data_IF_126058625989
#
_entry.id   IF_126058625989
#
_cell.length_a   1.000
_cell.length_b   1.000
_cell.length_c   1.000
_cell.angle_alpha   90.00
_cell.angle_beta   90.00
_cell.angle_gamma   90.00
#
_symmetry.space_group_name_H-M   'P 1'
#
loop_
_entity.id
_entity.type
_entity.pdbx_description
1 polymer ?
#
# COMPACT_ATOMS: atom_id res chain seq x y z
N UNK A 1 34.99 -2.02 -0.01
CA UNK A 1 33.84 -1.58 0.70
C UNK A 1 33.03 -0.61 0.45
N UNK A 2 31.93 0.14 0.23
CA UNK A 2 31.36 1.31 -0.03
C UNK A 2 30.85 2.18 1.62
N UNK A 3 30.68 3.09 1.74
CA UNK A 3 30.45 3.53 3.00
C UNK A 3 28.87 3.17 3.37
N UNK A 4 28.02 2.46 4.49
CA UNK A 4 26.68 2.72 4.45
C UNK A 4 26.69 1.79 5.82
N UNK A 5 25.47 1.11 5.96
CA UNK A 5 24.63 0.05 6.80
C UNK A 5 25.04 -1.46 6.38
N UNK A 6 25.54 -2.67 7.04
CA UNK A 6 25.71 -3.68 6.45
C UNK A 6 25.20 -4.82 7.83
N UNK A 7 24.85 -5.81 7.46
CA UNK A 7 23.73 -6.78 8.40
C UNK A 7 24.10 -7.94 7.90
N UNK A 8 25.52 -8.78 7.79
CA UNK A 8 26.40 -9.57 7.08
C UNK A 8 27.44 -10.31 7.80
N UNK A 9 27.76 -11.61 8.14
CA UNK A 9 28.75 -12.45 8.68
C UNK A 9 29.63 -11.81 7.99
N UNK A 10 30.54 -11.68 8.84
CA UNK A 10 32.29 -11.01 8.71
C UNK A 10 32.92 -12.29 7.98
N UNK A 11 33.06 -12.97 6.59
CA UNK A 11 33.63 -13.64 6.08
C UNK A 11 35.21 -13.02 5.58
N UNK A 12 35.73 -14.06 4.70
CA UNK A 12 37.35 -13.97 4.57
C UNK A 12 37.30 -13.10 3.41
N UNK A 13 36.58 -12.71 2.78
CA UNK A 13 36.56 -11.98 1.37
C UNK A 13 36.18 -10.27 2.26
N UNK A 14 35.32 -10.16 3.46
CA UNK A 14 35.19 -9.25 4.27
C UNK A 14 36.52 -8.64 4.26
N UNK A 15 36.99 -10.15 5.66
CA UNK A 15 37.94 -9.69 6.49
C UNK A 15 38.97 -9.29 5.67
N UNK A 16 39.19 -9.66 4.56
CA UNK A 16 40.54 -8.79 3.46
C UNK A 16 39.93 -7.49 2.85
N UNK A 17 38.97 -7.23 2.46
CA UNK A 17 38.21 -6.18 2.30
C UNK A 17 38.54 -5.10 3.96
N UNK A 18 37.98 -5.35 4.75
CA UNK A 18 38.44 -4.55 6.28
C UNK A 18 40.20 -4.45 6.26
N UNK A 19 40.94 -5.52 6.15
CA UNK A 19 42.20 -5.04 5.98
C UNK A 19 43.02 -4.44 4.84
N UNK A 20 42.22 -4.28 3.94
CA UNK A 20 42.53 -3.28 2.62
C UNK A 20 42.54 -1.80 2.73
N UNK A 21 41.56 -1.76 3.84
CA UNK A 21 41.29 -0.14 4.20
C UNK A 21 42.15 0.46 4.71
N UNK A 22 42.83 1.75 4.73
CA UNK A 22 42.71 2.75 5.92
C UNK A 22 42.15 2.67 7.13
N UNK A 23 41.98 1.95 8.40
CA UNK A 23 40.69 1.86 9.03
C UNK A 23 41.22 2.90 9.72
N UNK A 24 42.01 3.96 9.72
CA UNK A 24 42.40 5.63 10.62
C UNK A 24 41.08 6.04 10.09
N UNK A 25 40.46 6.01 8.61
CA UNK A 25 39.95 7.02 8.21
C UNK A 25 38.38 5.95 8.54
N UNK A 26 37.86 5.44 8.83
CA UNK A 26 36.70 4.69 9.01
C UNK A 26 36.28 4.07 10.18
N UNK A 27 34.96 4.61 10.86
CA UNK A 27 34.34 3.92 11.92
C UNK A 27 34.20 2.62 11.50
N UNK A 28 34.44 1.75 12.10
CA UNK A 28 33.80 0.20 11.76
C UNK A 28 32.86 -0.51 12.95
N UNK A 29 32.04 -0.38 12.58
CA UNK A 29 31.18 -0.95 13.88
C UNK A 29 31.18 -2.46 13.90
N UNK A 30 31.12 -3.33 14.57
CA UNK A 30 31.03 -4.70 14.78
C UNK A 30 30.51 -5.12 16.15
N UNK A 31 29.48 -6.11 16.23
CA UNK A 31 28.62 -6.86 16.78
C UNK A 31 29.17 -8.20 16.55
N UNK A 32 28.48 -8.93 17.98
CA UNK A 32 29.13 -10.53 18.13
C UNK A 32 27.53 -10.87 17.39
N UNK A 33 27.59 -12.02 16.91
CA UNK A 33 26.03 -12.63 16.72
C UNK A 33 25.80 -13.30 18.09
N UNK A 34 24.23 -13.02 18.01
CA UNK A 34 23.53 -13.31 18.66
C UNK A 34 23.13 -14.86 19.28
N UNK A 35 23.44 -15.37 20.40
CA UNK A 35 23.52 -16.67 20.54
C UNK A 35 22.23 -17.02 20.12
N UNK A 36 20.69 -16.60 20.75
CA UNK A 36 19.43 -16.90 20.06
C UNK A 36 19.34 -16.98 18.89
N UNK A 37 19.97 -16.08 17.84
CA UNK A 37 19.79 -15.46 16.97
C UNK A 37 20.31 -16.17 15.96
N UNK A 38 21.49 -16.58 16.02
CA UNK A 38 22.76 -17.18 15.54
C UNK A 38 22.79 -18.33 15.01
N UNK A 39 21.48 -19.73 14.30
CA UNK A 39 20.70 -20.19 14.18
C UNK A 39 19.92 -19.87 12.80
N UNK A 40 19.47 -18.53 12.87
CA UNK A 40 18.94 -17.88 11.98
C UNK A 40 19.24 -17.40 10.80
N UNK A 41 21.18 -16.53 11.22
CA UNK A 41 21.45 -15.85 10.57
C UNK A 41 22.99 -16.39 9.65
N UNK A 42 23.16 -18.22 10.56
CA UNK A 42 24.34 -18.66 9.78
C UNK A 42 22.98 -19.39 8.48
N UNK A 43 22.14 -19.73 9.25
CA UNK A 43 21.29 -20.21 8.10
C UNK A 43 20.90 -19.39 6.99
N UNK A 44 20.84 -18.79 6.85
CA UNK A 44 20.56 -17.21 5.70
C UNK A 44 21.67 -16.73 5.12
N UNK A 45 23.03 -17.18 5.96
CA UNK A 45 24.28 -16.71 4.87
C UNK A 45 24.84 -18.00 4.22
N UNK A 46 24.69 -19.21 4.75
CA UNK A 46 24.95 -20.27 4.33
C UNK A 46 23.87 -20.36 2.71
N UNK A 47 22.84 -20.75 3.20
CA UNK A 47 22.13 -20.65 2.02
C UNK A 47 22.34 -19.41 0.63
N UNK A 48 22.98 -18.22 1.17
CA UNK A 48 23.48 -17.43 -0.04
C UNK A 48 24.80 -18.21 -0.96
N UNK A 49 25.52 -19.05 -0.13
CA UNK A 49 26.96 -19.44 -0.56
C UNK A 49 26.30 -20.82 -1.24
N UNK A 50 25.62 -21.79 -0.55
CA UNK A 50 24.93 -22.36 -2.18
C UNK A 50 24.20 -22.32 -2.95
N UNK A 51 23.58 -21.37 -3.01
CA UNK A 51 23.05 -20.61 -4.18
C UNK A 51 24.13 -19.96 -4.95
N UNK A 52 25.50 -19.90 -4.60
CA UNK A 52 26.49 -19.46 -5.77
C UNK A 52 27.13 -20.68 -5.97
N UNK A 53 27.12 -21.43 -4.68
CA UNK A 53 28.36 -23.37 -5.56
C UNK A 53 27.15 -24.01 -6.37
N UNK A 54 25.87 -23.88 -6.38
CA UNK A 54 25.10 -24.88 -7.11
C UNK A 54 25.00 -23.83 -9.05
N UNK A 55 24.89 -22.59 -8.63
CA UNK A 55 24.96 -21.81 -10.10
C UNK A 55 26.73 -22.16 -10.47
N UNK A 56 27.71 -22.40 -9.88
CA UNK A 56 28.76 -22.89 -10.56
C UNK A 56 28.98 -24.12 -10.89
N UNK A 57 28.14 -24.70 -10.33
CA UNK A 57 28.18 -26.78 -10.60
C UNK A 57 27.71 -26.92 -11.51
N UNK A 58 26.20 -26.09 -11.98
CA UNK A 58 26.06 -26.12 -12.85
C UNK A 58 26.23 -25.42 -13.92
N UNK A 59 27.11 -24.09 -14.12
CA UNK A 59 27.94 -23.93 -15.26
C UNK A 59 29.10 -24.52 -15.90
N UNK A 60 29.50 -25.64 -14.72
CA UNK A 60 30.74 -26.24 -15.26
C UNK A 60 30.29 -27.52 -16.09
N UNK A 61 29.20 -27.66 -15.99
CA UNK A 61 28.37 -29.17 -16.71
C UNK A 61 28.15 -28.82 -18.72
N UNK A 62 28.36 -29.86 -19.09
CA UNK A 62 28.02 -29.26 -21.08
C UNK A 62 26.43 -29.43 -21.22
N UNK A 63 26.39 -30.61 -20.68
CA UNK A 63 24.80 -31.47 -20.92
C UNK A 63 23.71 -30.74 -19.89
N UNK A 64 22.61 -30.47 -20.44
CA UNK A 64 21.22 -30.30 -19.45
C UNK A 64 20.79 -31.30 -18.54
N UNK A 65 20.88 -32.82 -18.85
CA UNK A 65 20.80 -33.91 -18.12
C UNK A 65 21.58 -34.10 -16.94
N UNK A 66 22.68 -33.66 -17.05
CA UNK A 66 23.83 -33.79 -16.00
C UNK A 66 23.94 -32.37 -14.96
N UNK A 67 23.35 -31.08 -15.43
CA UNK A 67 23.80 -30.47 -14.48
C UNK A 67 23.24 -30.30 -13.16
N UNK A 68 21.40 -30.80 -13.48
CA UNK A 68 20.40 -31.06 -12.55
C UNK A 68 21.13 -32.53 -11.49
N UNK A 69 21.57 -33.67 -12.36
CA UNK A 69 21.92 -34.53 -11.45
C UNK A 69 22.96 -34.04 -10.56
N UNK A 70 24.27 -33.31 -10.69
CA UNK A 70 25.50 -32.65 -10.17
C UNK A 70 24.28 -31.74 -9.06
N UNK A 71 24.46 -31.09 -9.19
CA UNK A 71 23.19 -30.03 -8.52
C UNK A 71 22.59 -31.20 -6.58
N UNK A 72 21.78 -32.02 -7.70
CA UNK A 72 21.45 -33.10 -6.35
C UNK A 72 22.23 -33.42 -5.61
N UNK A 73 22.92 -34.09 -6.86
CA UNK A 73 24.28 -34.96 -5.76
C UNK A 73 25.09 -33.98 -4.56
N UNK A 74 25.26 -32.71 -5.37
CA UNK A 74 25.77 -31.64 -3.97
C UNK A 74 25.40 -31.71 -3.11
N UNK A 75 23.57 -30.97 -3.26
CA UNK A 75 22.78 -30.91 -2.15
C UNK A 75 22.96 -32.25 -1.17
N UNK A 76 22.65 -33.18 -1.61
CA UNK A 76 23.10 -34.52 -0.66
C UNK A 76 24.46 -34.35 0.22
N UNK A 77 24.84 -34.54 -0.74
CA UNK A 77 26.23 -34.57 -0.05
C UNK A 77 26.40 -33.76 1.30
N UNK A 78 25.76 -32.49 0.97
CA UNK A 78 25.46 -31.32 2.27
C UNK A 78 24.69 -32.28 3.25
N UNK A 79 23.66 -32.46 2.70
CA UNK A 79 23.04 -33.05 3.82
C UNK A 79 23.27 -34.26 4.38
N UNK A 80 24.60 -34.87 4.04
CA UNK A 80 25.06 -36.07 4.54
C UNK A 80 26.11 -35.45 5.61
N UNK A 81 26.75 -34.47 5.15
CA UNK A 81 27.66 -33.84 6.33
C UNK A 81 27.00 -33.13 7.37
N UNK A 82 25.88 -32.59 7.09
CA UNK A 82 24.91 -32.31 8.54
C UNK A 82 24.47 -33.14 9.58
N UNK A 83 23.85 -34.27 8.66
CA UNK A 83 23.68 -35.65 9.62
C UNK A 83 24.78 -36.10 10.35
N UNK A 84 25.98 -36.31 10.05
CA UNK A 84 27.17 -36.46 10.79
C UNK A 84 27.63 -35.62 11.96
N UNK A 85 27.10 -33.93 11.13
CA UNK A 85 27.99 -33.28 11.92
C UNK A 85 27.07 -33.04 13.26
N UNK A 86 25.55 -33.62 13.16
CA UNK A 86 24.44 -33.05 14.20
C UNK A 86 24.34 -34.49 14.95
N UNK A 87 25.18 -35.24 14.45
CA UNK A 87 25.04 -36.57 15.00
C UNK A 87 23.17 -37.06 14.74
N UNK A 88 23.01 -36.79 14.04
CA UNK A 88 21.34 -37.51 13.64
C UNK A 88 21.22 -37.75 12.06
N UNK A 89 20.55 -38.95 12.78
CA UNK A 89 20.61 -39.60 11.20
C UNK A 89 19.62 -39.47 10.62
N UNK A 90 18.44 -39.28 10.73
CA UNK A 90 17.31 -38.99 10.49
C UNK A 90 17.22 -37.70 9.11
N UNK A 91 18.24 -36.53 9.20
CA UNK A 91 18.81 -35.80 8.26
C UNK A 91 18.82 -36.19 7.12
N UNK A 92 19.28 -37.64 7.05
CA UNK A 92 19.20 -38.31 5.68
C UNK A 92 17.96 -38.91 4.82
N UNK A 93 16.97 -38.47 6.08
CA UNK A 93 15.61 -38.98 5.11
C UNK A 93 14.66 -37.48 4.60
N UNK A 94 15.72 -36.56 4.43
CA UNK A 94 15.72 -35.49 3.29
C UNK A 94 16.33 -35.59 2.28
N UNK A 95 17.10 -36.24 1.69
CA UNK A 95 17.80 -36.47 0.63
C UNK A 95 16.76 -36.38 -0.95
N UNK A 96 17.30 -36.05 -1.66
CA UNK A 96 16.76 -35.72 -2.89
C UNK A 96 16.91 -36.33 -3.67
N UNK A 97 15.97 -37.24 -4.36
CA UNK A 97 15.35 -38.47 -5.52
C UNK A 97 16.16 -37.80 -6.32
N UNK A 98 16.97 -38.65 -7.00
CA UNK A 98 17.51 -38.48 -8.24
C UNK A 98 16.47 -38.21 -9.71
N UNK A 99 15.80 -38.22 -9.47
CA UNK A 99 15.11 -37.90 -10.78
C UNK A 99 14.71 -36.28 -10.74
N UNK A 100 14.75 -35.56 -9.71
CA UNK A 100 14.15 -34.40 -9.47
C UNK A 100 13.01 -33.87 -9.90
N UNK A 101 12.24 -33.95 -8.90
CA UNK A 101 10.85 -33.81 -9.35
C UNK A 101 10.36 -32.96 -8.27
N UNK A 102 9.49 -31.89 -8.51
CA UNK A 102 8.46 -31.24 -7.42
C UNK A 102 7.39 -32.11 -7.28
N UNK A 103 6.92 -32.14 -5.91
CA UNK A 103 5.54 -32.59 -5.67
C UNK A 103 4.98 -31.86 -5.67
N UNK A 104 3.68 -31.41 -6.85
CA UNK A 104 2.86 -30.19 -7.28
C UNK A 104 1.53 -30.15 -6.68
N UNK A 105 0.87 -31.54 -6.27
CA UNK A 105 -0.18 -31.55 -5.74
C UNK A 105 -0.84 -32.82 -5.28
N UNK A 106 -1.35 -33.57 -4.24
CA UNK A 106 -1.58 -34.47 -3.90
C UNK A 106 -2.99 -34.83 -3.63
N UNK A 107 -3.79 -35.40 -4.17
CA UNK A 107 -5.17 -36.02 -4.50
C UNK A 107 -6.05 -37.11 -4.53
N UNK A 108 -6.47 -37.34 -3.22
CA UNK A 108 -7.50 -38.79 -4.02
C UNK A 108 -8.09 -38.87 -5.35
N UNK A 109 -7.64 -40.39 -5.66
CA UNK A 109 -8.60 -40.47 -6.91
C UNK A 109 -9.98 -40.66 -6.72
N UNK A 110 -10.27 -41.22 -5.40
CA UNK A 110 -11.72 -41.39 -5.10
C UNK A 110 -12.56 -40.37 -5.14
N UNK A 111 -13.68 -40.33 -5.55
CA UNK A 111 -14.48 -38.98 -5.56
C UNK A 111 -14.15 -38.08 -6.12
N UNK A 112 -13.06 -38.24 -6.69
CA UNK A 112 -12.68 -36.91 -7.24
C UNK A 112 -12.93 -36.72 -9.38
N UNK A 113 -13.36 -35.70 -9.59
CA UNK A 113 -13.47 -35.92 -10.69
C UNK A 113 -12.63 -35.27 -11.76
N UNK A 114 -11.04 -34.98 -11.06
CA UNK A 114 -10.15 -34.60 -11.92
C UNK A 114 -9.25 -36.26 -12.07
N UNK A 115 -9.93 -37.33 -11.37
CA UNK A 115 -9.46 -38.80 -11.79
C UNK A 115 -9.63 -39.06 -13.06
N UNK A 116 -10.88 -38.40 -13.67
CA UNK A 116 -12.05 -38.75 -15.18
C UNK A 116 -11.17 -37.52 -16.12
N UNK A 117 -10.95 -36.43 -15.91
CA UNK A 117 -10.71 -35.79 -16.75
C UNK A 117 -9.08 -35.43 -17.29
N UNK A 118 -8.30 -36.37 -16.54
CA UNK A 118 -6.79 -35.94 -16.37
C UNK A 118 -6.10 -34.53 -16.68
N UNK A 119 -6.69 -33.33 -15.94
CA UNK A 119 -6.38 -32.18 -15.79
C UNK A 119 -5.55 -31.75 -14.97
N UNK A 120 -4.54 -31.06 -15.22
CA UNK A 120 -3.30 -30.50 -14.35
C UNK A 120 -4.08 -29.48 -12.95
N UNK A 121 -3.42 -29.99 -12.06
CA UNK A 121 -3.96 -29.13 -10.68
C UNK A 121 -4.17 -27.16 -11.09
N UNK A 122 -4.72 -27.00 -10.74
CA UNK A 122 -5.74 -25.89 -10.69
C UNK A 122 -3.85 -24.96 -9.49
N UNK A 123 -3.12 -24.12 -9.97
CA UNK A 123 -2.73 -22.92 -8.74
C UNK A 123 -2.00 -21.64 -9.54
N UNK A 124 -1.82 -20.89 -8.68
CA UNK A 124 -1.13 -19.71 -9.59
C UNK A 124 -0.22 -20.10 -10.11
N UNK A 125 0.59 -19.22 -11.01
CA UNK A 125 1.54 -19.00 -12.25
C UNK A 125 2.89 -18.82 -11.54
N UNK A 126 2.77 -18.07 -10.07
CA UNK A 126 3.80 -17.74 -9.51
C UNK A 126 4.40 -18.66 -8.37
N UNK A 127 4.98 -19.31 -7.67
CA UNK A 127 5.56 -20.19 -6.98
C UNK A 127 5.21 -19.78 -5.86
N UNK A 128 4.73 -20.96 -4.95
CA UNK A 128 3.98 -21.17 -3.55
C UNK A 128 5.47 -21.09 -3.03
N UNK A 129 6.52 -21.27 -3.21
CA UNK A 129 7.77 -21.39 -2.17
C UNK A 129 8.40 -20.28 -2.04
N UNK A 130 8.31 -19.11 -3.06
CA UNK A 130 8.54 -18.00 -3.26
C UNK A 130 7.57 -17.00 -3.46
N UNK A 131 8.43 -15.78 -2.61
CA UNK A 131 7.41 -13.93 -2.59
C UNK A 131 7.49 -13.57 -4.15
N UNK A 132 6.14 -12.39 -4.26
CA UNK A 132 6.67 -11.94 -5.75
C UNK A 132 6.31 -10.75 -5.60
N UNK A 133 6.29 -9.87 -6.62
CA UNK A 133 6.09 -8.44 -6.51
C UNK A 133 5.47 -7.98 -7.78
N UNK A 134 4.55 -7.52 -7.47
CA UNK A 134 2.92 -7.55 -8.65
C UNK A 134 2.97 -6.05 -8.87
N UNK A 135 3.64 -5.42 -9.78
CA UNK A 135 3.50 -4.24 -10.10
C UNK A 135 2.69 -3.31 -11.03
N UNK A 136 1.72 -4.39 -11.55
CA UNK A 136 1.02 -3.87 -12.92
C UNK A 136 1.31 -3.72 -14.38
N UNK A 137 3.00 -4.80 -14.21
CA UNK A 137 3.55 -4.29 -15.85
C UNK A 137 2.87 -5.26 -16.35
N UNK A 138 3.41 -5.39 -17.65
CA UNK A 138 2.48 -6.22 -18.93
C UNK A 138 3.37 -7.88 -18.90
N UNK A 139 4.72 -7.69 -18.63
CA UNK A 139 5.27 -8.90 -18.60
C UNK A 139 4.88 -9.72 -17.28
N UNK A 140 4.44 -8.97 -16.38
CA UNK A 140 4.05 -9.69 -14.90
C UNK A 140 2.57 -10.65 -14.96
N UNK A 141 2.71 -12.14 -13.73
CA UNK A 141 1.41 -12.61 -14.28
C UNK A 141 0.50 -11.18 -13.14
N UNK A 142 -0.89 -11.58 -14.10
CA UNK A 142 -1.83 -10.75 -13.97
C UNK A 142 -2.32 -10.90 -12.35
N UNK A 143 -2.69 -9.76 -11.56
CA UNK A 143 -2.86 -10.26 -9.98
C UNK A 143 -4.31 -10.92 -10.12
N UNK A 144 -5.37 -10.29 -10.83
CA UNK A 144 -7.06 -11.49 -10.99
C UNK A 144 -6.54 -12.92 -11.06
N UNK A 145 -5.92 -13.02 -12.32
CA UNK A 145 -5.56 -14.52 -12.49
C UNK A 145 -4.93 -15.19 -11.76
N UNK A 146 -4.14 -14.97 -10.52
CA UNK A 146 -3.51 -14.88 -9.71
C UNK A 146 -4.57 -15.35 -8.61
N UNK A 147 -4.96 -14.42 -7.91
CA UNK A 147 -6.03 -14.74 -7.54
C UNK A 147 -7.18 -16.00 -7.35
N UNK A 148 -7.91 -15.74 -8.49
CA UNK A 148 -8.57 -16.64 -9.12
C UNK A 148 -8.05 -18.20 -9.14
N UNK A 149 -6.79 -18.48 -9.13
CA UNK A 149 -6.08 -19.89 -8.72
C UNK A 149 -5.98 -19.80 -7.89
N UNK A 150 -5.52 -19.39 -6.94
CA UNK A 150 -5.32 -18.97 -5.18
C UNK A 150 -6.74 -19.42 -4.88
N UNK A 151 -8.03 -18.81 -4.62
CA UNK A 151 -9.26 -19.37 -4.47
C UNK A 151 -9.53 -20.84 -5.02
N UNK A 152 -9.31 -21.29 -5.91
CA UNK A 152 -9.60 -22.59 -6.45
C UNK A 152 -8.75 -23.79 -5.56
N UNK A 153 -7.25 -23.41 -5.47
CA UNK A 153 -6.57 -23.75 -4.43
C UNK A 153 -5.99 -24.23 -3.51
N UNK A 154 -6.50 -22.56 -2.56
CA UNK A 154 -6.56 -22.86 -1.07
C UNK A 154 -7.46 -23.74 -0.06
N UNK A 155 -7.24 -24.00 1.14
CA UNK A 155 -8.66 -25.00 1.97
C UNK A 155 -9.57 -23.70 2.18
N UNK A 156 -9.07 -22.53 3.00
CA UNK A 156 -10.13 -21.51 3.42
C UNK A 156 -9.19 -19.70 2.90
N UNK A 157 -10.26 -18.54 3.11
CA UNK A 157 -10.03 -17.58 2.49
C UNK A 157 -10.35 -16.70 3.41
N UNK A 158 -9.10 -15.93 3.84
CA UNK A 158 -9.19 -14.49 4.39
C UNK A 158 -9.25 -13.32 3.83
N UNK A 159 -10.13 -12.01 3.62
CA UNK A 159 -10.45 -10.93 3.13
C UNK A 159 -10.00 -10.11 3.94
N UNK A 160 -9.08 -9.30 4.06
CA UNK A 160 -8.95 -8.04 4.87
C UNK A 160 -8.88 -7.06 3.75
N UNK A 161 -10.22 -6.29 3.17
CA UNK A 161 -10.22 -5.08 2.41
C UNK A 161 -11.00 -3.94 2.89
N UNK A 162 -10.26 -2.83 2.43
CA UNK A 162 -10.72 -1.26 3.23
C UNK A 162 -12.25 -1.47 2.22
N UNK A 163 -12.42 -1.78 0.81
CA UNK A 163 -12.88 -1.11 -0.34
C UNK A 163 -13.81 -2.30 -1.13
N UNK A 164 -14.67 -2.57 -1.04
CA UNK A 164 -15.77 -4.17 -1.79
C UNK A 164 -16.52 -3.62 -2.84
N UNK A 165 -15.73 -3.15 -4.29
CA UNK A 165 -16.32 -2.57 -5.54
C UNK A 165 -17.26 -4.17 -5.73
N UNK A 166 -18.27 -3.60 -6.30
CA UNK A 166 -19.00 -5.02 -7.30
C UNK A 166 -18.16 -5.18 -8.89
N UNK A 167 -17.26 -3.88 -9.12
CA UNK A 167 -16.56 -4.06 -10.25
C UNK A 167 -15.73 -5.42 -10.58
N UNK A 168 -15.05 -5.01 -8.94
CA UNK A 168 -14.13 -6.29 -8.27
C UNK A 168 -14.05 -7.23 -8.13
N UNK A 169 -15.58 -8.09 -7.36
CA UNK A 169 -16.17 -9.04 -6.56
C UNK A 169 -16.45 -9.90 -8.54
N UNK A 170 -17.29 -9.29 -9.25
CA UNK A 170 -17.62 -9.75 -10.45
C UNK A 170 -16.40 -10.13 -11.16
N UNK A 171 -15.60 -10.13 -11.10
CA UNK A 171 -14.50 -10.39 -11.79
C UNK A 171 -13.69 -12.38 -10.79
N UNK A 172 -13.82 -11.98 -9.47
CA UNK A 172 -13.98 -13.48 -8.49
C UNK A 172 -14.50 -14.08 -8.45
N UNK A 173 -16.20 -13.82 -8.57
CA UNK A 173 -17.60 -14.29 -8.49
C UNK A 173 -17.84 -15.50 -8.60
N UNK A 174 -17.49 -16.32 -9.87
CA UNK A 174 -17.45 -17.60 -9.86
C UNK A 174 -16.10 -18.27 -9.28
N UNK A 175 -14.88 -18.08 -8.96
CA UNK A 175 -13.88 -18.61 -8.54
C UNK A 175 -14.83 -18.89 -6.50
N UNK A 176 -15.44 -17.76 -6.41
CA UNK A 176 -15.69 -17.89 -5.00
C UNK A 176 -17.13 -18.78 -4.98
N UNK A 177 -17.70 -19.04 -5.89
CA UNK A 177 -19.19 -19.59 -6.02
C UNK A 177 -18.76 -21.17 -5.90
N UNK A 178 -17.65 -21.15 -6.88
CA UNK A 178 -17.01 -22.84 -7.07
C UNK A 178 -16.67 -23.38 -5.64
N UNK A 179 -15.32 -22.19 -4.79
CA UNK A 179 -15.20 -22.55 -3.67
C UNK A 179 -15.56 -23.25 -2.56
N UNK A 180 -16.75 -22.21 -2.51
CA UNK A 180 -17.80 -22.72 -1.20
C UNK A 180 -18.64 -23.08 -1.63
N UNK A 181 -19.64 -22.84 -2.86
CA UNK A 181 -19.94 -24.35 -2.79
C UNK A 181 -19.87 -25.62 -3.22
N UNK A 182 -18.85 -25.48 -3.94
CA UNK A 182 -18.95 -27.17 -4.35
C UNK A 182 -17.73 -27.55 -3.76
N UNK A 183 -17.12 -26.84 -3.24
CA UNK A 183 -15.80 -27.42 -2.83
C UNK A 183 -15.64 -26.92 -1.17
N UNK A 184 -16.94 -26.82 -0.53
CA UNK A 184 -16.79 -26.24 0.76
C UNK A 184 -16.51 -25.38 1.80
N UNK A 185 -15.51 -24.81 0.88
CA UNK A 185 -14.35 -24.04 1.63
C UNK A 185 -14.83 -22.58 2.58
N UNK A 186 -14.10 -22.06 3.62
CA UNK A 186 -14.67 -21.60 4.14
C UNK A 186 -13.91 -19.93 3.75
N UNK A 187 -14.81 -19.28 3.62
CA UNK A 187 -14.65 -17.99 3.18
C UNK A 187 -14.99 -16.25 4.20
N UNK A 188 -13.76 -16.05 4.23
CA UNK A 188 -14.34 -14.84 5.69
C UNK A 188 -13.92 -13.46 5.48
N UNK A 189 -14.66 -12.54 5.16
CA UNK A 189 -14.25 -11.32 4.94
C UNK A 189 -14.31 -9.68 5.95
N UNK A 190 -13.66 -8.99 6.15
CA UNK A 190 -13.81 -7.93 6.79
C UNK A 190 -13.61 -7.09 5.89
N UNK A 191 -14.73 -5.87 6.28
CA UNK A 191 -14.49 -4.77 5.39
C UNK A 191 -15.09 -3.27 6.47
N UNK A 192 -14.94 -2.51 5.66
CA UNK A 192 -15.66 -1.14 6.48
C UNK A 192 -16.59 -0.28 5.81
N UNK A 193 -17.44 0.48 6.26
CA UNK A 193 -18.05 1.64 5.48
C UNK A 193 -17.60 2.62 5.11
N UNK A 194 -16.20 2.56 5.93
CA UNK A 194 -15.08 4.02 6.03
C UNK A 194 -15.25 4.51 4.32
N UNK A 195 -15.40 5.98 4.29
CA UNK A 195 -15.48 6.64 2.95
C UNK A 195 -16.77 6.37 2.06
N UNK A 196 -17.23 5.48 2.58
CA UNK A 196 -18.64 4.95 1.58
C UNK A 196 -18.41 4.06 0.34
N UNK A 197 -16.97 3.52 -0.20
CA UNK A 197 -16.46 3.20 -1.50
C UNK A 197 -16.59 1.64 -1.53
N UNK A 198 -17.28 1.74 -0.15
CA UNK A 198 -17.59 0.03 -0.24
C UNK A 198 -19.17 -0.23 -1.23
N UNK A 199 -19.68 -0.95 -2.17
CA UNK A 199 -20.31 -1.11 -2.96
C UNK A 199 -21.83 -2.17 -2.33
N UNK A 200 -23.11 -1.41 -1.99
CA UNK A 200 -23.98 -2.72 -1.05
C UNK A 200 -23.82 -3.86 -2.02
N UNK A 201 -24.28 -3.12 -2.96
CA UNK A 201 -24.39 -4.41 -4.02
C UNK A 201 -23.60 -5.71 -3.73
N UNK A 202 -22.05 -5.42 -3.29
CA UNK A 202 -21.12 -6.51 -3.31
C UNK A 202 -21.55 -7.13 -2.59
N UNK A 203 -21.62 -6.27 -1.29
CA UNK A 203 -22.04 -6.99 0.20
C UNK A 203 -23.09 -8.18 0.25
N UNK A 204 -24.09 -8.02 -0.79
CA UNK A 204 -25.19 -8.22 -0.84
C UNK A 204 -24.75 -9.40 -1.64
N UNK A 205 -24.14 -9.85 -2.46
CA UNK A 205 -23.88 -10.90 -3.27
C UNK A 205 -22.90 -11.81 -2.76
N UNK A 206 -22.19 -11.12 -1.70
CA UNK A 206 -21.02 -11.84 -1.57
C UNK A 206 -21.92 -13.09 0.36
N UNK A 207 -22.82 -11.87 0.23
CA UNK A 207 -23.62 -12.83 1.86
C UNK A 207 -24.56 -13.79 1.69
N UNK A 208 -24.54 -13.83 0.10
CA UNK A 208 -25.42 -15.25 -0.21
C UNK A 208 -24.54 -16.69 -0.60
N UNK A 209 -23.23 -16.54 -0.49
CA UNK A 209 -22.82 -17.75 -0.80
C UNK A 209 -22.39 -18.24 0.57
N UNK A 210 -22.67 -19.10 0.03
CA UNK A 210 -22.27 -20.47 1.31
C UNK A 210 -21.20 -20.18 2.10
N UNK A 211 -21.00 -20.67 3.33
CA UNK A 211 -19.72 -21.02 3.80
C UNK A 211 -18.71 -19.34 4.12
N UNK A 212 -19.62 -18.99 4.23
CA UNK A 212 -19.19 -16.80 3.69
C UNK A 212 -19.68 -16.45 5.28
N UNK A 213 -18.37 -15.70 5.56
CA UNK A 213 -19.00 -14.27 6.98
C UNK A 213 -18.48 -13.30 7.05
N UNK A 214 -19.31 -12.03 6.87
CA UNK A 214 -18.95 -11.10 6.78
C UNK A 214 -18.98 -10.64 7.99
N UNK A 215 -18.01 -9.77 8.32
CA UNK A 215 -17.75 -8.74 9.32
C UNK A 215 -17.60 -7.08 9.11
N UNK A 216 -17.70 -6.33 9.36
CA UNK A 216 -17.95 -4.92 8.87
C UNK A 216 -18.06 -3.87 10.15
N UNK A 217 -17.18 -2.83 9.93
CA UNK A 217 -16.82 -1.97 10.60
C UNK A 217 -17.69 -0.79 10.73
N UNK A 218 -18.38 -0.70 10.75
CA UNK A 218 -18.82 1.07 11.01
C UNK A 218 -18.45 2.05 11.73
N UNK A 219 -17.14 2.07 12.62
CA UNK A 219 -16.70 2.92 13.81
C UNK A 219 -15.64 3.90 12.76
N UNK A 220 -16.15 4.34 11.89
CA UNK A 220 -15.17 5.19 11.02
C UNK A 220 -14.34 6.60 11.45
N UNK A 221 -15.13 6.61 12.93
CA UNK A 221 -14.29 7.55 13.44
C UNK A 221 -13.07 6.95 14.23
N UNK A 222 -13.03 6.33 15.22
CA UNK A 222 -12.42 5.52 15.84
C UNK A 222 -11.45 4.62 15.07
N UNK A 223 -12.00 3.96 13.82
CA UNK A 223 -11.06 3.10 13.00
C UNK A 223 -11.40 3.04 11.60
N UNK A 224 -9.83 3.66 11.26
CA UNK A 224 -9.47 3.48 9.74
C UNK A 224 -9.02 3.02 8.97
N UNK A 225 -10.08 1.68 8.87
CA UNK A 225 -9.60 0.24 8.30
C UNK A 225 -9.16 0.79 6.83
N UNK A 226 -7.40 1.01 6.40
CA UNK A 226 -6.88 0.74 5.21
C UNK A 226 -5.98 -0.33 4.46
N UNK A 227 -6.55 -1.33 5.22
CA UNK A 227 -6.08 -2.69 4.97
C UNK A 227 -6.23 -3.17 3.35
N UNK A 228 -5.78 -4.11 3.20
CA UNK A 228 -5.90 -4.36 1.55
C UNK A 228 -4.80 -5.64 1.38
N UNK A 229 -5.69 -6.88 1.45
CA UNK A 229 -4.64 -7.97 2.41
C UNK A 229 -5.58 -9.28 1.80
N UNK A 230 -5.09 -10.03 1.26
CA UNK A 230 -6.11 -11.51 0.88
C UNK A 230 -4.87 -12.44 1.33
N UNK A 231 -5.57 -13.72 2.04
CA UNK A 231 -4.95 -14.82 2.57
C UNK A 231 -5.51 -15.58 2.03
N UNK A 232 -4.47 -16.84 1.58
CA UNK A 232 -5.16 -18.16 1.52
C UNK A 232 -4.40 -19.68 1.92
N UNK A 233 -5.04 -19.65 2.81
CA UNK A 233 -4.70 -20.63 3.58
C UNK A 233 -4.42 -22.55 2.86
N UNK A 234 -3.46 -22.81 3.27
CA UNK A 234 -2.94 -24.53 2.72
C UNK A 234 -2.61 -25.40 4.27
N UNK A 235 -3.57 -26.20 4.43
CA UNK A 235 -3.23 -27.40 5.44
C UNK A 235 -2.28 -28.22 5.43
N UNK A 236 -1.23 -27.69 3.83
CA UNK A 236 -0.24 -28.00 3.74
C UNK A 236 1.11 -27.93 3.42
N UNK A 237 0.71 -26.28 4.63
CA UNK A 237 1.98 -25.45 4.84
C UNK A 237 2.35 -24.49 3.50
N UNK A 238 1.56 -24.30 2.46
CA UNK A 238 1.95 -23.42 1.56
C UNK A 238 1.24 -22.13 1.38
N UNK A 239 0.84 -21.86 2.77
CA UNK A 239 -0.28 -20.21 2.66
C UNK A 239 0.55 -19.19 1.91
N UNK A 240 -0.49 -18.68 1.56
CA UNK A 240 0.25 -17.51 0.67
C UNK A 240 -0.85 -16.47 0.87
N UNK A 241 0.04 -15.08 1.04
CA UNK A 241 -0.87 -13.51 1.28
C UNK A 241 -0.37 -12.55 0.30
N UNK A 242 -1.08 -11.58 -0.07
CA UNK A 242 -1.18 -11.04 -0.99
C UNK A 242 -1.55 -9.54 -0.58
N UNK A 243 -0.73 -8.45 0.04
CA UNK A 243 -0.51 -7.77 1.11
C UNK A 243 -0.05 -6.13 0.14
N UNK A 244 -0.60 -5.05 -0.03
CA UNK A 244 -0.40 -4.26 -1.05
C UNK A 244 -1.81 -3.02 -0.88
N UNK A 245 -1.21 -2.19 -2.34
CA UNK A 245 -2.33 -0.82 -2.62
C UNK A 245 -3.73 -1.61 -3.19
N UNK A 246 -3.82 -2.51 -3.30
CA UNK A 246 -4.87 -3.04 -4.80
C UNK A 246 -6.41 -3.14 -3.36
N UNK A 247 -7.53 -2.54 -3.46
CA UNK A 247 -8.60 -3.27 -3.11
C UNK A 247 -9.28 -4.19 -4.31
N UNK A 248 -10.80 -4.31 -3.74
CA UNK A 248 -11.17 -5.68 -4.28
C UNK A 248 -12.25 -4.42 -6.23
N UNK A 249 -11.66 -4.05 -6.56
CA UNK A 249 -12.35 -3.10 -7.94
C UNK A 249 -11.36 -3.87 -9.31
N UNK A 250 -12.00 -3.36 -10.59
CA UNK A 250 -11.59 -4.16 -11.56
C UNK A 250 -10.18 -3.16 -11.52
N UNK A 251 -10.38 -2.15 -11.75
CA UNK A 251 -9.09 -1.12 -11.85
C UNK A 251 -7.93 -1.50 -11.21
N UNK A 252 -7.89 -1.69 -9.87
CA UNK A 252 -6.93 -2.41 -8.94
C UNK A 252 -6.34 -3.69 -9.58
N UNK A 253 -7.34 -4.38 -9.54
CA UNK A 253 -7.37 -6.36 -10.41
C UNK A 253 -6.45 -6.41 -11.77
N UNK A 254 -6.74 -5.13 -12.17
CA UNK A 254 -6.42 -5.73 -13.71
C UNK A 254 -5.37 -4.60 -14.55
N UNK A 255 -5.47 -3.59 -14.30
CA UNK A 255 -4.73 -2.51 -14.94
C UNK A 255 -4.27 -0.87 -14.24
N UNK A 256 -4.53 -1.04 -13.11
CA UNK A 256 -3.96 -0.16 -11.82
C UNK A 256 -2.60 -0.33 -12.03
N UNK A 257 -1.82 0.50 -12.12
CA UNK A 257 -0.29 1.03 -10.89
C UNK A 257 -0.30 0.64 -9.88
N UNK A 258 -0.74 -0.70 -9.59
CA UNK A 258 -0.69 -1.28 -7.91
C UNK A 258 0.28 -2.04 -7.91
N UNK A 259 0.62 -1.86 -6.47
CA UNK A 259 2.06 -2.72 -6.16
C UNK A 259 1.49 -3.76 -4.93
N UNK A 260 1.76 -5.02 -5.10
CA UNK A 260 1.06 -6.02 -4.16
C UNK A 260 2.41 -6.84 -4.16
N UNK A 261 2.57 -7.02 -3.16
CA UNK A 261 3.52 -8.20 -2.29
C UNK A 261 2.95 -9.70 -2.13
N UNK A 262 3.07 -11.17 -3.11
CA UNK A 262 2.83 -11.82 -2.39
C UNK A 262 3.44 -12.81 -1.68
N UNK A 263 3.63 -12.78 -0.49
CA UNK A 263 4.21 -13.65 0.63
C UNK A 263 4.06 -15.18 0.63
N UNK A 264 4.67 -15.96 0.81
CA UNK A 264 4.44 -17.16 1.14
C UNK A 264 5.00 -18.19 2.53
N UNK A 265 4.38 -18.84 2.76
CA UNK A 265 4.87 -19.11 3.95
C UNK A 265 5.98 -19.83 4.04
N UNK A 266 6.59 -20.80 3.17
CA UNK A 266 7.53 -21.07 3.03
C UNK A 266 9.08 -19.72 2.46
N UNK A 267 8.89 -18.67 2.19
CA UNK A 267 9.88 -17.77 2.10
C UNK A 267 9.70 -16.94 3.54
N UNK A 268 8.39 -16.83 3.95
CA UNK A 268 8.32 -15.64 5.27
C UNK A 268 6.96 -16.52 6.42
N UNK A 269 7.73 -17.33 7.26
CA UNK A 269 6.71 -17.80 8.21
C UNK A 269 6.03 -16.99 9.50
N UNK A 270 7.14 -16.28 9.79
CA UNK A 270 6.89 -15.10 10.66
C UNK A 270 5.53 -14.07 9.99
N UNK A 271 5.92 -13.65 9.00
CA UNK A 271 4.83 -12.59 8.16
C UNK A 271 3.20 -13.15 8.10
N UNK A 272 3.57 -14.40 7.41
CA UNK A 272 2.48 -15.27 7.15
C UNK A 272 1.36 -15.25 8.88
N UNK A 273 1.84 -15.95 9.71
CA UNK A 273 1.67 -16.20 11.27
C UNK A 273 1.29 -14.39 11.87
N UNK A 274 2.29 -13.43 11.44
CA UNK A 274 1.54 -12.22 12.22
C UNK A 274 0.60 -11.83 11.36
N UNK A 275 0.46 -12.03 10.21
CA UNK A 275 -1.05 -11.68 9.36
C UNK A 275 -2.24 -12.51 9.81
N UNK A 276 -2.13 -14.04 10.40
CA UNK A 276 -3.23 -14.45 11.19
C UNK A 276 -3.44 -14.19 12.09
N UNK A 277 -2.76 -13.83 12.81
CA UNK A 277 -2.97 -13.48 14.53
C UNK A 277 -3.42 -12.00 14.54
N UNK A 278 -2.92 -11.39 13.39
CA UNK A 278 -3.83 -9.65 13.27
C UNK A 278 -5.45 -9.69 12.80
N UNK A 279 -5.26 -10.59 11.75
CA UNK A 279 -6.74 -10.65 10.82
C UNK A 279 -7.49 -11.67 12.22
N UNK A 280 -7.07 -12.77 12.98
CA UNK A 280 -8.07 -12.93 13.88
C UNK A 280 -8.44 -11.68 15.14
N UNK A 281 -7.68 -10.99 15.46
CA UNK A 281 -7.91 -10.43 16.38
C UNK A 281 -8.68 -9.25 15.81
N UNK A 282 -8.70 -9.05 14.56
CA UNK A 282 -10.06 -7.58 14.08
C UNK A 282 -11.00 -8.65 13.99
N UNK A 283 -11.03 -9.60 13.44
CA UNK A 283 -12.06 -10.83 13.46
C UNK A 283 -12.83 -10.74 14.47
N UNK A 284 -12.18 -11.10 15.80
CA UNK A 284 -12.74 -11.37 17.26
C UNK A 284 -13.03 -9.96 18.36
N UNK A 285 -13.16 -8.70 17.31
CA UNK A 285 -12.91 -7.70 17.45
C UNK A 285 -14.57 -6.93 18.06
N UNK A 286 -15.26 -6.56 19.08
CA UNK A 286 -16.69 -6.19 19.15
C UNK A 286 -16.78 -4.94 18.04
N UNK A 287 -16.25 -4.39 17.60
CA UNK A 287 -15.93 -3.26 16.86
C UNK A 287 -17.06 -3.98 14.94
N UNK A 288 -16.19 -4.63 14.77
CA UNK A 288 -16.53 -5.42 13.29
C UNK A 288 -17.58 -6.58 14.22
N UNK A 289 -18.69 -5.70 13.14
CA UNK A 289 -20.31 -6.40 13.61
C UNK A 289 -20.57 -7.83 12.21
N UNK A 290 -21.03 -8.47 12.46
CA UNK A 290 -21.76 -9.77 11.73
C UNK A 290 -22.38 -8.90 10.56
N UNK A 291 -22.55 -9.15 9.39
CA UNK A 291 -23.29 -9.12 8.47
C UNK A 291 -23.99 -10.31 7.68
N UNK A 292 -25.35 -10.70 8.12
CA UNK A 292 -25.84 -11.69 7.67
C UNK A 292 -26.90 -11.43 6.25
N UNK A 293 -26.99 -10.26 5.72
CA UNK A 293 -27.80 -9.93 5.32
C UNK A 293 -29.28 -9.64 5.57
N UNK A 294 -29.83 -9.37 6.70
CA UNK A 294 -31.25 -9.46 7.18
C UNK A 294 -31.25 -7.94 6.78
N UNK A 295 -32.50 -7.35 6.58
CA UNK A 295 -33.25 -6.12 6.61
C UNK A 295 -33.03 -4.92 7.38
N UNK A 296 -32.30 -5.39 8.49
CA UNK A 296 -31.68 -4.32 9.70
C UNK A 296 -30.13 -4.23 9.05
N UNK A 297 -30.06 -5.32 8.53
CA UNK A 297 -28.31 -5.08 8.44
C UNK A 297 -27.75 -4.20 7.04
N UNK A 298 -29.04 -4.64 5.64
CA UNK A 298 -29.00 -4.13 4.94
C UNK A 298 -28.89 -2.81 4.94
N UNK A 299 -30.20 -2.38 5.71
CA UNK A 299 -30.72 -0.60 6.53
C UNK A 299 -29.19 0.11 6.76
N UNK A 300 -28.57 -0.93 8.27
CA UNK A 300 -27.35 -0.06 8.16
C UNK A 300 -26.06 -0.07 8.00
N UNK A 301 -25.80 -0.56 6.74
CA UNK A 301 -24.71 -0.82 5.66
C UNK A 301 -25.21 0.90 4.82
N UNK A 302 -26.45 0.47 4.37
CA UNK A 302 -27.36 1.69 3.07
C UNK A 302 -26.94 2.85 3.92
N UNK A 303 -27.30 2.93 5.08
CA UNK A 303 -26.89 4.46 5.96
C UNK A 303 -25.67 4.85 5.96
N UNK A 304 -25.12 3.87 6.49
CA UNK A 304 -23.46 4.49 7.02
C UNK A 304 -22.89 4.16 6.05
N UNK A 305 -22.83 3.68 4.46
CA UNK A 305 -22.51 3.78 3.43
C UNK A 305 -22.86 5.62 2.89
N UNK A 306 -23.77 5.71 3.01
CA UNK A 306 -25.03 7.39 2.43
C UNK A 306 -24.17 8.31 3.39
N UNK A 307 -23.81 8.13 4.36
CA UNK A 307 -23.45 8.72 5.25
C UNK A 307 -22.24 9.58 5.28
N UNK A 308 -21.35 8.24 5.47
CA UNK A 308 -19.64 8.69 4.48
C UNK A 308 -19.83 8.86 2.94
N UNK A 309 -20.62 9.04 2.15
CA UNK A 309 -21.04 9.49 0.93
C UNK A 309 -21.42 10.82 1.11
N UNK A 310 -22.00 11.24 1.72
CA UNK A 310 -22.71 12.33 1.41
C UNK A 310 -21.68 13.39 2.33
N UNK A 311 -20.87 13.28 3.54
CA UNK A 311 -20.12 13.38 4.17
C UNK A 311 -18.65 13.88 3.27
N UNK A 312 -18.80 12.77 2.04
CA UNK A 312 -17.53 13.33 0.95
C UNK A 312 -18.26 14.05 -0.42
N UNK A 313 -19.87 13.83 -0.36
CA UNK A 313 -20.03 14.51 -1.81
C UNK A 313 -20.69 15.94 -1.32
N UNK A 314 -21.24 16.25 -0.46
CA UNK A 314 -21.81 17.61 0.24
C UNK A 314 -20.04 18.48 1.10
N UNK A 315 -19.22 17.56 0.92
CA UNK A 315 -18.16 17.92 1.85
C UNK A 315 -16.48 17.53 1.27
N UNK A 316 -16.44 18.44 0.14
CA UNK A 316 -14.91 18.18 0.09
C UNK A 316 -14.06 19.51 0.76
N UNK A 317 -15.05 19.44 2.21
CA UNK A 317 -14.03 20.23 3.47
C UNK A 317 -13.79 18.90 4.24
N UNK A 318 -12.65 18.71 3.89
CA UNK A 318 -12.06 17.51 5.25
C UNK A 318 -12.17 18.37 6.30
N UNK A 319 -12.13 17.85 6.95
CA UNK A 319 -12.07 17.99 8.79
C UNK A 319 -10.78 16.69 9.08
N UNK A 320 -9.59 17.47 8.06
CA UNK A 320 -8.60 17.55 8.46
C UNK A 320 -8.09 18.37 9.35
N UNK A 321 -7.61 18.43 10.33
CA UNK A 321 -7.00 19.53 11.00
C UNK A 321 -5.45 19.67 9.99
N UNK A 322 -5.56 20.20 8.92
CA UNK A 322 -4.14 20.33 8.40
C UNK A 322 -3.25 21.31 9.48
N UNK A 323 -2.10 21.23 9.47
CA UNK A 323 -1.76 21.86 10.81
C UNK A 323 -0.21 21.85 10.04
N UNK A 324 0.64 22.82 10.09
CA UNK A 324 1.73 23.40 9.70
C UNK A 324 2.90 22.75 10.07
N UNK A 325 3.65 21.87 9.24
CA UNK A 325 5.28 21.66 10.12
C UNK A 325 5.51 22.21 11.12
N UNK A 326 6.76 21.94 11.65
CA UNK A 326 7.67 22.95 12.61
C UNK A 326 8.15 24.04 11.89
N UNK A 327 8.39 23.69 10.74
CA UNK A 327 9.70 25.03 9.67
C UNK A 327 8.53 25.88 9.08
N UNK A 328 7.50 25.64 9.06
CA UNK A 328 6.04 25.94 8.37
C UNK A 328 5.80 27.34 9.56
N UNK A 329 5.84 26.49 10.43
CA UNK A 329 5.25 27.53 11.98
C UNK A 329 6.63 28.59 12.35
N UNK A 330 7.60 28.30 11.93
CA UNK A 330 8.76 29.05 11.92
C UNK A 330 8.64 30.33 10.92
N UNK A 331 8.27 29.94 9.96
CA UNK A 331 8.15 30.96 8.76
C UNK A 331 6.89 32.09 9.11
N UNK A 332 5.31 31.26 9.28
CA UNK A 332 4.64 32.21 9.88
C UNK A 332 5.26 33.09 11.54
N UNK A 333 5.53 32.77 12.00
CA UNK A 333 6.25 33.80 13.00
C UNK A 333 6.95 34.63 12.71
N UNK A 334 7.92 34.50 11.89
CA UNK A 334 8.53 35.43 10.95
C UNK A 334 8.09 36.68 10.35
N UNK A 335 7.10 36.15 8.99
CA UNK A 335 6.05 36.90 8.69
C UNK A 335 4.62 37.98 9.60
N UNK A 336 4.98 37.14 10.68
CA UNK A 336 4.00 38.07 11.68
C UNK A 336 4.82 39.19 12.57
N UNK A 337 6.13 38.51 13.08
CA UNK A 337 7.43 39.50 13.76
C UNK A 337 8.14 40.53 12.42
N UNK A 338 7.60 40.38 11.44
CA UNK A 338 7.92 41.53 10.31
C UNK A 338 6.83 42.61 10.21
N UNK A 339 5.84 42.00 10.02
CA UNK A 339 4.08 43.14 10.28
C UNK A 339 4.60 43.70 11.85
N UNK A 340 4.64 43.06 12.80
CA UNK A 340 3.91 43.86 13.95
C UNK A 340 4.74 44.19 14.47
N UNK A 341 5.79 44.38 14.78
CA UNK A 341 7.35 44.63 15.14
C UNK A 341 8.20 45.43 14.28
N UNK A 342 8.03 45.50 13.36
CA UNK A 342 8.80 46.14 12.08
C UNK A 342 7.66 46.71 11.00
N UNK A 343 6.68 46.56 10.94
CA UNK A 343 5.94 47.43 10.03
C UNK A 343 5.97 47.03 8.73
N UNK A 344 6.57 46.12 8.28
CA UNK A 344 6.46 45.31 6.94
C UNK A 344 5.22 44.56 6.59
N UNK A 345 4.84 44.89 5.43
CA UNK A 345 3.79 44.14 5.01
C UNK A 345 3.79 43.77 3.51
N UNK A 346 5.27 43.83 2.56
CA UNK A 346 5.45 43.32 1.62
C UNK A 346 6.89 42.01 1.82
N UNK A 347 6.40 41.03 1.44
CA UNK A 347 7.59 39.66 2.07
C UNK A 347 7.43 38.90 1.18
N UNK A 348 8.55 38.28 0.97
CA UNK A 348 8.92 37.25 -0.28
C UNK A 348 9.48 36.20 0.76
N UNK A 349 8.57 35.01 0.53
CA UNK A 349 9.21 33.58 1.21
C UNK A 349 9.67 33.11 0.20
N UNK A 350 10.93 32.36 -0.01
CA UNK A 350 11.40 31.67 -0.87
C UNK A 350 11.49 30.05 -0.06
N UNK A 351 11.16 28.95 -0.85
CA UNK A 351 10.93 27.62 -0.59
C UNK A 351 11.39 26.68 -1.86
N UNK A 352 11.44 25.29 -1.47
CA UNK A 352 11.47 24.61 -2.85
C UNK A 352 10.33 24.19 -3.29
N UNK A 353 10.05 23.40 -4.36
CA UNK A 353 8.94 22.75 -4.59
C UNK A 353 8.65 21.44 -3.71
N UNK A 354 7.50 21.69 -3.61
CA UNK A 354 6.80 20.60 -2.82
C UNK A 354 6.77 20.61 -1.45
N UNK A 355 7.75 22.21 -0.77
CA UNK A 355 7.40 22.29 0.99
C UNK A 355 6.06 22.76 1.22
N UNK A 356 5.61 23.25 0.20
CA UNK A 356 3.86 23.35 0.55
C UNK A 356 3.75 25.30 1.28
N UNK A 357 4.15 25.76 -0.22
CA UNK A 357 4.32 27.12 -0.35
C UNK A 357 2.31 28.03 0.14
N UNK A 358 1.88 26.72 -1.03
CA UNK A 358 0.50 27.15 -0.80
C UNK A 358 -0.56 26.91 0.90
N UNK A 359 -0.11 26.08 1.92
CA UNK A 359 -0.17 25.65 2.91
C UNK A 359 0.17 26.70 3.95
N UNK A 360 1.57 27.12 3.19
CA UNK A 360 2.22 28.51 4.52
C UNK A 360 1.29 29.69 3.75
N UNK A 361 0.62 29.94 3.15
CA UNK A 361 0.10 31.11 2.30
C UNK A 361 -1.55 30.92 3.01
N UNK A 362 -2.16 29.85 2.93
CA UNK A 362 -3.10 29.38 3.78
C UNK A 362 -3.54 29.90 4.90
N UNK A 363 -2.18 29.37 5.56
CA UNK A 363 -2.28 29.44 7.40
C UNK A 363 -1.81 30.87 7.50
N UNK A 364 -1.31 31.77 6.84
CA UNK A 364 -1.03 32.92 6.99
C UNK A 364 -2.14 33.72 6.37
N UNK A 365 -2.64 33.75 5.78
CA UNK A 365 -4.17 34.30 5.52
C UNK A 365 -5.41 33.97 6.67
N UNK A 366 -5.57 32.87 7.08
CA UNK A 366 -6.49 32.54 7.63
C UNK A 366 -5.67 33.31 9.63
N UNK A 367 -4.99 33.77 9.71
CA UNK A 367 -4.41 33.99 10.62
C UNK A 367 -4.74 35.61 10.22
N UNK A 368 -4.47 36.04 9.44
CA UNK A 368 -4.80 37.44 9.05
C UNK A 368 -6.25 37.81 9.17
N UNK A 369 -7.49 36.60 9.19
CA UNK A 369 -8.74 36.66 8.93
C UNK A 369 -8.55 36.99 10.27
N UNK A 370 -8.15 35.97 11.56
CA UNK A 370 -8.59 35.69 12.89
C UNK A 370 -8.34 36.93 13.56
N UNK A 371 -6.86 38.02 13.56
CA UNK A 371 -6.68 39.12 13.39
C UNK A 371 -7.54 40.14 13.42
N UNK A 372 -7.80 40.08 12.22
CA UNK A 372 -9.14 40.93 11.51
C UNK A 372 -10.51 40.54 11.52
N UNK A 373 -10.82 39.58 12.59
CA UNK A 373 -12.52 39.36 12.47
C UNK A 373 -13.46 40.37 12.41
N UNK A 374 -14.35 40.47 11.86
CA UNK A 374 -15.83 41.61 11.48
C UNK A 374 -15.32 42.51 9.84
N UNK A 375 -14.29 42.22 9.54
CA UNK A 375 -13.46 43.31 7.99
C UNK A 375 -13.94 42.14 6.88
N UNK A 376 -13.95 42.68 5.61
CA UNK A 376 -13.99 42.16 4.07
C UNK A 376 -13.02 40.99 4.09
N UNK A 377 -11.78 41.16 4.81
CA UNK A 377 -10.78 40.62 4.41
C UNK A 377 -10.11 40.24 3.04
N UNK A 378 -10.80 41.14 1.84
CA UNK A 378 -10.44 40.37 0.83
C UNK A 378 -9.08 40.12 0.23
N UNK A 379 -9.36 39.07 -0.40
CA UNK A 379 -8.14 38.13 -1.16
C UNK A 379 -8.06 37.98 -2.45
N UNK A 380 -6.79 38.42 -3.23
CA UNK A 380 -6.38 38.18 -4.38
C UNK A 380 -5.11 37.62 -4.06
N UNK A 381 -5.94 36.03 -5.14
CA UNK A 381 -4.46 35.14 -5.09
C UNK A 381 -4.33 34.92 -6.59
N UNK A 382 -2.73 35.31 -6.80
CA UNK A 382 -2.53 35.05 -8.39
C UNK A 382 -1.11 33.91 -8.77
N UNK A 383 -1.30 33.04 -9.78
CA UNK A 383 -0.63 32.07 -10.00
C UNK A 383 -0.54 31.86 -11.76
N UNK A 384 0.53 31.20 -12.26
CA UNK A 384 0.49 31.12 -13.87
C UNK A 384 -0.66 29.87 -14.07
N UNK A 385 -0.57 28.96 -13.89
CA UNK A 385 -1.36 27.55 -14.47
C UNK A 385 -2.69 27.53 -13.45
N UNK A 386 -3.53 26.86 -14.40
CA UNK A 386 -4.82 26.88 -13.92
C UNK A 386 -4.91 25.57 -12.56
N UNK A 387 -4.05 24.01 -13.02
CA UNK A 387 -4.37 23.21 -12.28
C UNK A 387 -3.91 23.71 -10.88
N UNK A 388 -2.91 24.49 -10.73
CA UNK A 388 -2.34 24.99 -9.70
C UNK A 388 -3.43 25.67 -8.58
N UNK A 389 -4.06 27.00 -9.66
CA UNK A 389 -4.95 27.95 -8.41
C UNK A 389 -6.12 26.79 -8.13
N UNK A 390 -6.80 25.82 -8.85
CA UNK A 390 -7.98 24.77 -8.66
C UNK A 390 -7.00 24.08 -6.99
N UNK A 391 -6.22 23.65 -7.03
CA UNK A 391 -5.29 22.98 -6.16
C UNK A 391 -5.23 24.06 -4.78
N UNK A 392 -4.64 25.06 -5.06
CA UNK A 392 -4.60 26.15 -3.99
C UNK A 392 -5.94 26.79 -3.35
N UNK A 393 -7.22 27.00 -4.23
CA UNK A 393 -8.11 27.17 -4.10
C UNK A 393 -8.58 25.89 -2.83
N UNK A 394 -8.23 24.63 -3.02
CA UNK A 394 -9.21 23.89 -2.19
C UNK A 394 -7.95 23.46 -0.79
N UNK A 395 -6.98 23.88 -0.67
CA UNK A 395 -6.22 23.80 0.38
C UNK A 395 -6.50 25.44 1.20
N UNK A 396 -6.96 26.12 0.62
CA UNK A 396 -7.57 27.43 1.52
C UNK A 396 -9.19 27.24 2.19
N UNK A 397 -9.97 26.53 1.34
CA UNK A 397 -11.03 26.21 1.98
C UNK A 397 -11.13 25.24 3.02
N UNK A 398 -9.81 24.08 2.93
CA UNK A 398 -9.56 23.16 3.98
C UNK A 398 -9.24 23.75 5.26
N UNK A 399 -8.09 24.82 5.01
CA UNK A 399 -7.30 25.43 6.00
C UNK A 399 -8.17 26.34 6.88
N UNK A 400 -9.43 27.07 5.97
CA UNK A 400 -10.21 28.09 6.40
C UNK A 400 -11.37 27.78 6.83
N UNK A 401 -11.66 26.18 6.52
CA UNK A 401 -13.19 25.38 7.07
C UNK A 401 -14.58 25.81 6.29
N UNK A 402 -13.91 26.88 5.02
CA UNK A 402 -15.06 26.98 4.33
C UNK A 402 -14.90 26.91 2.80
N UNK A 403 -16.32 26.29 2.20
CA UNK A 403 -16.68 25.60 1.50
C UNK A 403 -17.02 26.30 -0.07
N UNK A 404 -17.45 27.62 0.46
CA UNK A 404 -17.55 28.59 -0.27
C UNK A 404 -16.53 29.75 -0.54
N UNK A 405 -15.24 29.41 0.00
CA UNK A 405 -14.77 30.08 -0.20
C UNK A 405 -13.69 30.05 -1.24
N UNK A 406 -13.44 31.22 -2.28
CA UNK A 406 -12.58 31.56 -3.13
C UNK A 406 -13.96 31.49 -4.88
N UNK A 407 -13.00 32.57 -5.11
CA UNK A 407 -13.69 32.75 -7.01
C UNK A 407 -12.81 32.09 -8.05
N UNK A 408 -12.99 31.46 -9.20
CA UNK A 408 -12.31 31.03 -9.66
C UNK A 408 -12.00 32.30 -11.22
N UNK A 409 -11.10 32.83 -11.33
CA UNK A 409 -11.32 33.76 -12.83
C UNK A 409 -10.17 33.02 -14.03
N UNK A 410 -10.00 31.98 -14.50
CA UNK A 410 -9.03 31.38 -15.39
C UNK A 410 -10.18 30.32 -16.09
N UNK A 411 -9.24 30.34 -17.59
CA UNK A 411 -10.17 29.08 -18.81
C UNK A 411 -11.54 29.86 -19.28
N UNK A 412 -11.79 31.40 -19.20
CA UNK A 412 -13.15 31.63 -19.19
C UNK A 412 -14.04 31.48 -18.61
N UNK A 413 -14.01 31.24 -17.48
CA UNK A 413 -14.70 31.06 -16.33
C UNK A 413 -15.09 32.73 -15.48
N UNK A 414 -16.33 33.35 -15.36
CA UNK A 414 -16.37 34.75 -14.95
C UNK A 414 -16.68 34.65 -13.39
N UNK A 415 -16.05 35.26 -12.35
CA UNK A 415 -16.34 34.75 -11.15
C UNK A 415 -17.91 35.90 -10.62
N UNK A 416 -18.36 35.27 -9.71
CA UNK A 416 -19.39 36.16 -9.00
C UNK A 416 -19.37 36.95 -7.82
N UNK A 417 -18.40 36.77 -7.66
CA UNK A 417 -17.87 38.03 -6.45
C UNK A 417 -15.84 37.79 -6.67
N UNK A 418 -15.58 39.05 -6.34
CA UNK A 418 -14.13 39.62 -6.57
C UNK A 418 -13.37 39.34 -5.07
N UNK A 419 -14.65 39.47 -3.70
CA UNK A 419 -13.98 39.63 -2.16
C UNK A 419 -12.62 38.44 -2.58
N UNK A 420 -13.07 36.77 -2.84
CA UNK A 420 -11.92 36.27 -2.30
C UNK A 420 -11.29 35.28 -3.84
N UNK A 421 -10.08 36.23 -4.51
CA UNK A 421 -10.18 35.66 -6.10
C UNK A 421 -9.35 35.23 -6.44
N UNK A 422 -9.18 33.93 -6.83
CA UNK A 422 -8.10 33.10 -7.63
C UNK A 422 -7.96 33.26 -8.61
N UNK A 423 -7.08 33.55 -9.57
CA UNK A 423 -6.67 34.18 -10.45
C UNK A 423 -5.60 34.12 -11.24
N UNK A 424 -5.92 33.74 -12.78
CA UNK A 424 -4.14 33.56 -13.29
C UNK A 424 -3.67 34.38 -13.49
N UNK A 425 -2.18 34.61 -14.03
CA UNK A 425 -1.42 36.19 -14.95
C UNK A 425 -2.23 36.23 -16.14
N UNK A 426 -2.61 35.50 -16.67
CA UNK A 426 -2.88 35.43 -17.93
C UNK A 426 -4.55 36.19 -18.16
N UNK A 427 -5.48 35.65 -17.02
CA UNK A 427 -6.89 36.34 -16.73
C UNK A 427 -6.79 37.76 -16.33
N UNK A 428 -5.87 37.95 -15.68
CA UNK A 428 -5.51 39.16 -14.61
C UNK A 428 -5.22 40.35 -15.56
N UNK A 429 -4.21 39.89 -16.87
CA UNK A 429 -3.60 40.50 -17.68
C UNK A 429 -4.55 40.98 -19.13
N UNK A 430 -5.95 39.58 -19.43
CA UNK A 430 -6.57 40.01 -20.59
C UNK A 430 -7.93 40.64 -19.60
N UNK A 431 -7.89 40.41 -18.71
CA UNK A 431 -9.63 41.23 -18.18
C UNK A 431 -9.28 42.62 -17.70
N UNK A 432 -8.41 43.11 -17.47
CA UNK A 432 -8.66 44.87 -16.85
C UNK A 432 -8.94 44.84 -15.77
N UNK A 433 -8.52 43.46 -14.98
CA UNK A 433 -9.44 44.03 -13.14
C UNK A 433 -8.76 45.11 -12.35
N UNK A 434 -7.71 45.26 -12.66
CA UNK A 434 -7.12 46.75 -12.69
C UNK A 434 -8.04 48.39 -12.55
N UNK A 435 -8.66 48.10 -13.35
CA UNK A 435 -9.80 49.58 -14.07
C UNK A 435 -11.15 48.88 -12.89
N UNK A 436 -11.48 47.70 -12.82
CA UNK A 436 -12.63 47.65 -12.08
C UNK A 436 -12.71 47.42 -10.46
N UNK A 437 -11.08 47.68 -10.08
CA UNK A 437 -11.09 47.55 -8.61
C UNK A 437 -10.27 48.45 -8.10
N UNK A 438 -10.16 49.23 -6.91
CA UNK A 438 -9.12 50.31 -6.53
C UNK A 438 -8.00 49.49 -5.97
N UNK A 439 -7.03 50.83 -5.82
CA UNK A 439 -5.25 50.43 -5.07
C UNK A 439 -5.35 49.45 -3.64
N UNK A 440 -6.81 50.14 -3.22
CA UNK A 440 -6.82 49.56 -1.69
C UNK A 440 -7.90 48.32 -1.60
N UNK A 441 -8.47 47.82 -2.98
CA UNK A 441 -9.72 47.19 -2.64
C UNK A 441 -9.15 45.66 -2.00
N UNK A 442 -8.13 44.90 -2.36
CA UNK A 442 -7.71 43.58 -1.77
C UNK A 442 -6.95 43.84 -0.31
N UNK A 443 -7.67 43.55 0.69
CA UNK A 443 -7.01 43.31 2.32
C UNK A 443 -5.33 42.44 1.90
N UNK A 444 -5.06 41.41 1.06
CA UNK A 444 -4.13 40.48 1.24
C UNK A 444 -3.90 40.05 0.10
N UNK A 445 -2.87 40.06 -0.22
CA UNK A 445 -2.16 39.64 -2.13
C UNK A 445 -1.18 38.25 -1.80
N UNK A 446 -1.45 37.70 -2.62
CA UNK A 446 -0.58 36.61 -2.79
C UNK A 446 -0.13 36.07 -4.06
N UNK A 447 1.09 36.17 -4.51
CA UNK A 447 1.55 35.89 -5.74
C UNK A 447 2.58 34.77 -5.42
N UNK A 448 2.14 33.45 -6.32
CA UNK A 448 2.93 32.66 -6.50
C UNK A 448 3.52 32.48 -7.67
N UNK A 449 4.62 32.45 -8.07
CA UNK A 449 5.63 31.94 -9.40
C UNK A 449 6.30 31.21 -9.12
N UNK A 450 6.11 30.06 -9.93
CA UNK A 450 7.03 28.30 -9.87
C UNK A 450 8.05 29.14 -11.05
N UNK A 451 9.49 29.67 -10.43
CA UNK A 451 10.47 29.42 -11.45
C UNK A 451 10.56 27.78 -11.33
N UNK A 452 10.60 27.69 -12.47
CA UNK A 452 11.39 26.03 -13.27
C UNK A 452 12.77 26.32 -13.12
N UNK A 453 13.57 26.60 -12.41
CA UNK A 453 15.12 26.29 -12.28
C UNK A 453 15.62 24.77 -13.09
#
# INVERSE_FOLDING_TARGET
MKEGLYEQVINKEILQQLENIEQENFIIDKDKIDKEEAKAILSQYISQVIRKSLNYIRDKEKEDSEKLIKQIQACNDIINILSQVSNEEDIKKYEIDKNGEMLNALYSKINNKRAINNKAAIRPITPLSQSSLFTGSGQEPNMLGELNKEILSCDSIDLLVSFVKWSGIRCIMDSLTEATREQNKKLRIITTSYMGATDEKAIQELSKLPNTEIKISYDTKRTRLHAKAYMFKRDTGFTTAYIGSSNLSNAALTSGLEWNLKVTEQDSFDIIKKFEATFESYWNDSEFVSYTGTEEDKKQLRISLKLEKNYNDEDTSFGFDIRPYAYQKEILETLKVERKIHNKYRNLVVAATGVGKTVISAFDYRDFCIENRGKANRLLFVVHREEILKQARSTFRAILKNNNFGELMVGGRKPESLDHLFVSIQSLNSKDLCEITSEDYYDFIIIINMLLI
#
